data_IF_877098075466
#
_entry.id   IF_877098075466
#
_cell.length_a   1.000
_cell.length_b   1.000
_cell.length_c   1.000
_cell.angle_alpha   90.00
_cell.angle_beta   90.00
_cell.angle_gamma   90.00
#
_symmetry.space_group_name_H-M   'P 1'
#
loop_
_entity.id
_entity.type
_entity.pdbx_description
1 polymer ?
#
# COMPACT_ATOMS: atom_id res chain seq x y z
N UNK A 1 40.80 14.88 -54.07
CA UNK A 1 39.25 14.82 -54.03
C UNK A 1 38.74 14.23 -53.12
N UNK A 2 37.93 14.13 -52.25
CA UNK A 2 37.41 13.43 -51.30
C UNK A 2 36.22 12.42 -51.60
N UNK A 3 36.21 11.31 -51.38
CA UNK A 3 35.49 10.10 -51.37
C UNK A 3 34.08 10.98 -51.10
N UNK A 4 32.74 11.19 -51.43
CA UNK A 4 31.25 10.82 -51.00
C UNK A 4 31.40 9.38 -50.85
N UNK A 5 30.86 8.97 -49.57
CA UNK A 5 30.54 7.50 -49.52
C UNK A 5 28.83 8.06 -49.94
N UNK A 6 28.70 6.68 -50.61
CA UNK A 6 27.36 6.81 -51.31
C UNK A 6 26.42 6.68 -50.29
N UNK A 7 25.82 6.71 -49.17
CA UNK A 7 24.41 6.72 -48.37
C UNK A 7 23.38 5.71 -49.32
N UNK A 8 22.63 4.90 -48.73
CA UNK A 8 22.12 4.43 -49.36
C UNK A 8 20.31 5.15 -49.07
N UNK A 9 20.26 5.58 -50.24
CA UNK A 9 18.47 6.17 -50.18
C UNK A 9 17.61 5.21 -49.07
N UNK A 10 17.19 4.15 -49.75
CA UNK A 10 17.07 3.38 -48.90
C UNK A 10 17.14 3.32 -47.57
N UNK A 11 18.00 3.17 -46.81
CA UNK A 11 18.75 3.39 -45.25
C UNK A 11 17.65 4.53 -44.70
N UNK A 12 18.28 5.57 -45.38
CA UNK A 12 17.31 6.93 -44.94
C UNK A 12 16.16 6.77 -44.99
N UNK A 13 15.00 6.52 -45.92
CA UNK A 13 13.82 6.11 -45.59
C UNK A 13 13.41 4.98 -44.28
N UNK A 14 14.37 3.91 -44.62
CA UNK A 14 13.55 2.96 -43.27
C UNK A 14 14.27 3.76 -42.12
N UNK A 15 15.07 4.77 -41.35
CA UNK A 15 15.15 5.34 -40.73
C UNK A 15 14.41 6.47 -40.05
N UNK A 16 13.58 7.06 -41.16
CA UNK A 16 12.77 8.20 -41.02
C UNK A 16 11.57 7.49 -40.77
N UNK A 17 10.99 6.64 -41.49
CA UNK A 17 9.33 5.55 -40.95
C UNK A 17 9.68 4.81 -39.85
N UNK A 18 10.84 4.57 -39.23
CA UNK A 18 10.85 3.91 -38.03
C UNK A 18 10.90 4.78 -36.82
N UNK A 19 11.36 6.14 -37.03
CA UNK A 19 11.67 7.76 -36.17
C UNK A 19 9.90 7.94 -36.35
N UNK A 20 9.27 8.03 -37.27
CA UNK A 20 7.65 8.44 -37.08
C UNK A 20 6.72 7.41 -36.53
N UNK A 21 7.37 5.96 -36.98
CA UNK A 21 6.46 5.04 -36.11
C UNK A 21 6.60 4.79 -34.55
N UNK A 22 8.31 5.54 -33.89
CA UNK A 22 8.55 5.35 -32.42
C UNK A 22 7.48 6.85 -32.35
N UNK A 23 7.20 7.70 -32.97
CA UNK A 23 6.68 8.91 -32.66
C UNK A 23 4.94 9.11 -32.08
N UNK A 24 5.01 7.86 -33.38
CA UNK A 24 3.38 7.66 -32.85
C UNK A 24 3.11 7.32 -32.03
N UNK A 25 3.53 5.80 -31.45
CA UNK A 25 3.36 5.40 -30.26
C UNK A 25 3.89 5.64 -29.00
N UNK A 26 4.53 6.91 -29.03
CA UNK A 26 4.70 7.57 -27.53
C UNK A 26 3.92 8.59 -27.20
N UNK A 27 2.88 8.64 -28.30
CA UNK A 27 2.24 9.89 -27.41
C UNK A 27 0.41 9.49 -27.63
N UNK A 28 0.14 8.15 -27.78
CA UNK A 28 -0.93 7.22 -27.05
C UNK A 28 -1.70 6.91 -26.64
N UNK A 29 -0.98 6.99 -24.99
CA UNK A 29 -1.72 6.27 -23.68
C UNK A 29 -2.31 8.01 -23.19
N UNK A 30 -3.83 7.60 -24.01
CA UNK A 30 -4.88 8.51 -23.31
C UNK A 30 -4.83 8.10 -21.44
N UNK A 31 -4.53 9.14 -20.66
CA UNK A 31 -4.94 8.41 -19.14
C UNK A 31 -6.23 8.81 -18.75
N UNK A 32 -6.89 7.96 -19.36
CA UNK A 32 -8.51 7.47 -19.38
C UNK A 32 -8.90 8.38 -17.40
N UNK A 33 -9.46 9.52 -18.03
CA UNK A 33 -9.80 9.83 -16.62
C UNK A 33 -10.63 9.29 -15.30
N UNK A 34 -11.12 8.21 -15.60
CA UNK A 34 -11.34 7.04 -14.37
C UNK A 34 -10.11 6.14 -13.69
N UNK A 35 -9.28 5.90 -14.63
CA UNK A 35 -8.04 5.35 -14.31
C UNK A 35 -7.65 6.66 -13.22
N UNK A 36 -7.92 7.89 -14.03
CA UNK A 36 -6.99 9.01 -12.73
C UNK A 36 -7.51 9.31 -11.55
N UNK A 37 -9.26 9.26 -11.67
CA UNK A 37 -9.69 9.02 -10.52
C UNK A 37 -9.32 8.14 -9.46
N UNK A 38 -9.30 6.80 -9.86
CA UNK A 38 -9.11 5.63 -9.70
C UNK A 38 -7.69 5.96 -8.26
N UNK A 39 -6.37 6.17 -9.22
CA UNK A 39 -5.18 6.52 -8.68
C UNK A 39 -5.37 7.20 -7.13
N UNK A 40 -6.11 8.90 -7.41
CA UNK A 40 -6.09 9.44 -6.41
C UNK A 40 -6.96 8.80 -5.14
N UNK A 41 -8.10 8.01 -5.50
CA UNK A 41 -8.49 7.28 -4.75
C UNK A 41 -7.84 6.47 -3.52
N UNK A 42 -6.36 5.24 -4.32
CA UNK A 42 -5.93 4.55 -4.38
C UNK A 42 -5.15 5.34 -3.03
N UNK A 43 -4.25 6.59 -3.50
CA UNK A 43 -3.28 7.90 -2.80
C UNK A 43 -4.48 7.69 -1.45
N UNK A 44 -5.83 8.47 -1.54
CA UNK A 44 -6.32 8.75 -0.22
C UNK A 44 -6.70 7.12 0.64
N UNK A 45 -6.78 6.24 0.07
CA UNK A 45 -6.87 4.90 1.02
C UNK A 45 -5.27 5.10 1.67
N UNK A 46 -4.08 4.87 0.95
CA UNK A 46 -2.85 4.62 1.21
C UNK A 46 -2.61 5.60 2.72
N UNK A 47 -2.94 7.15 2.73
CA UNK A 47 -2.99 8.04 3.34
C UNK A 47 -3.43 7.71 4.88
N UNK A 48 -4.64 6.85 4.69
CA UNK A 48 -5.56 6.75 5.58
C UNK A 48 -4.72 5.17 6.43
N UNK A 49 -4.33 3.85 5.65
CA UNK A 49 -3.39 3.38 6.14
C UNK A 49 -2.64 3.84 6.98
N UNK A 50 -1.70 4.54 6.11
CA UNK A 50 -0.72 5.02 7.64
C UNK A 50 -0.88 6.04 8.55
N UNK A 51 -2.35 6.72 8.23
CA UNK A 51 -2.55 6.93 9.36
C UNK A 51 -2.45 6.05 10.63
N UNK A 52 -3.29 5.38 9.99
CA UNK A 52 -4.52 3.31 11.17
C UNK A 52 -2.93 3.19 12.00
N UNK A 53 -1.61 2.87 11.05
CA UNK A 53 -0.55 2.09 11.21
C UNK A 53 0.43 3.14 12.24
N UNK A 54 0.07 4.61 12.39
CA UNK A 54 0.44 5.76 13.35
C UNK A 54 -0.36 5.69 14.64
N UNK A 55 -1.35 4.92 14.20
CA UNK A 55 -2.43 5.12 15.95
C UNK A 55 -2.16 3.99 16.40
N UNK A 56 -1.93 2.72 15.73
CA UNK A 56 -1.37 1.15 15.94
C UNK A 56 -0.10 1.22 16.67
N UNK A 57 0.83 1.46 16.15
CA UNK A 57 2.07 2.36 16.77
C UNK A 57 1.98 3.02 18.41
N UNK A 58 1.21 4.29 18.13
CA UNK A 58 1.17 4.92 19.50
C UNK A 58 0.36 4.04 20.28
N UNK A 59 -0.72 3.67 20.09
CA UNK A 59 -1.34 2.75 20.76
C UNK A 59 -0.40 1.29 22.18
N UNK A 60 0.51 1.00 20.85
CA UNK A 60 1.19 -0.42 21.51
C UNK A 60 2.33 0.80 22.72
N UNK A 61 3.02 2.24 21.88
CA UNK A 61 3.97 2.69 22.56
C UNK A 61 3.34 2.79 24.13
N UNK A 62 2.28 3.06 24.24
CA UNK A 62 1.28 3.87 25.54
C UNK A 62 1.58 2.95 26.35
N UNK A 63 1.58 1.59 26.03
CA UNK A 63 1.06 0.69 26.89
C UNK A 63 2.68 0.05 27.06
N UNK A 64 3.19 -0.44 26.31
CA UNK A 64 4.40 -1.28 26.44
C UNK A 64 6.04 -0.25 25.81
N UNK A 65 6.04 1.24 25.82
CA UNK A 65 7.06 1.66 25.75
C UNK A 65 7.87 1.80 26.81
N UNK A 66 8.81 2.05 26.76
CA UNK A 66 10.29 1.83 27.83
C UNK A 66 10.03 2.88 28.60
N UNK A 67 9.19 4.73 28.39
CA UNK A 67 9.61 5.46 29.57
C UNK A 67 7.78 4.80 30.47
N UNK A 68 7.51 4.20 29.87
CA UNK A 68 5.79 3.85 30.66
C UNK A 68 6.22 2.48 31.82
N UNK A 69 7.28 1.47 31.12
CA UNK A 69 7.35 0.58 31.98
C UNK A 69 7.96 0.80 33.54
N UNK A 70 7.80 1.72 34.22
CA UNK A 70 7.90 2.43 35.90
C UNK A 70 6.91 2.24 35.93
N UNK A 71 5.70 3.03 35.38
CA UNK A 71 4.14 3.28 35.43
C UNK A 71 3.00 2.38 35.56
N UNK A 72 3.96 1.07 34.87
CA UNK A 72 2.73 0.13 35.04
C UNK A 72 3.09 -0.92 36.64
N UNK A 73 4.76 -0.99 36.89
CA UNK A 73 4.85 -1.97 37.93
C UNK A 73 4.41 -0.84 39.26
N UNK A 74 4.01 0.21 39.31
CA UNK A 74 3.62 0.78 40.44
C UNK A 74 1.53 0.80 40.85
N UNK A 75 0.82 0.03 39.65
CA UNK A 75 -0.30 0.54 39.68
C UNK A 75 -1.14 -1.01 40.05
N UNK A 76 -1.79 -1.09 41.03
CA UNK A 76 -2.95 -2.09 41.87
C UNK A 76 -2.98 -2.92 40.12
N UNK A 77 -2.86 -4.45 39.87
CA UNK A 77 -3.58 -5.08 39.33
C UNK A 77 -4.49 -4.86 38.50
N UNK A 78 -5.79 -4.69 39.28
CA UNK A 78 -7.43 -4.35 38.62
C UNK A 78 -7.10 -3.26 37.78
N UNK A 79 -6.34 -2.10 37.72
CA UNK A 79 -5.73 -1.51 37.02
C UNK A 79 -5.10 -1.34 35.92
N UNK A 80 -3.91 -2.40 36.10
CA UNK A 80 -3.61 -2.80 35.08
C UNK A 80 -4.60 -3.97 34.02
N UNK A 81 -4.96 -4.24 34.47
CA UNK A 81 -6.01 -5.23 33.80
C UNK A 81 -7.08 -4.59 32.97
N UNK A 82 -7.69 -3.19 33.44
CA UNK A 82 -8.72 -2.31 32.68
C UNK A 82 -7.89 -1.66 31.36
N UNK A 83 -6.69 -1.18 32.00
CA UNK A 83 -6.04 -0.63 30.55
C UNK A 83 -5.09 -1.60 29.63
N UNK A 84 -5.00 -2.70 29.91
CA UNK A 84 -4.48 -3.56 28.75
C UNK A 84 -6.37 -3.73 27.92
N UNK A 85 -7.06 -4.22 29.18
CA UNK A 85 -8.07 -4.25 27.98
C UNK A 85 -8.99 -3.39 27.15
N UNK A 86 -8.80 -1.85 27.72
CA UNK A 86 -9.06 -0.74 26.52
C UNK A 86 -8.11 -0.85 25.81
N UNK A 87 -6.65 -1.20 25.86
CA UNK A 87 -5.40 -1.18 25.02
C UNK A 87 -5.68 -2.29 23.62
N UNK A 88 -6.41 -3.63 24.05
CA UNK A 88 -6.63 -4.72 23.30
C UNK A 88 -8.04 -4.14 22.71
N UNK A 89 -8.80 -3.33 22.93
CA UNK A 89 -9.85 -2.80 22.36
C UNK A 89 -10.38 -1.92 21.56
N UNK A 90 -8.70 -1.04 21.61
CA UNK A 90 -8.44 -0.01 20.59
C UNK A 90 -7.36 -0.73 19.28
N UNK A 91 -6.83 -1.51 19.56
CA UNK A 91 -6.34 -2.16 18.26
C UNK A 91 -7.26 -2.77 18.09
N UNK A 92 -8.20 -3.73 18.22
CA UNK A 92 -8.93 -4.23 17.47
C UNK A 92 -9.92 -3.53 16.59
N UNK A 93 -9.87 -2.14 17.26
CA UNK A 93 -11.02 -1.64 16.30
C UNK A 93 -9.82 -0.70 15.48
N UNK A 94 -8.54 -0.86 15.16
CA UNK A 94 -7.94 -0.02 14.54
C UNK A 94 -7.92 -1.18 13.46
N UNK A 95 -7.52 -2.60 13.55
CA UNK A 95 -7.74 -3.60 12.85
C UNK A 95 -8.66 -3.75 12.00
N UNK A 96 -10.11 -3.78 12.75
CA UNK A 96 -10.93 -3.42 11.76
C UNK A 96 -11.15 -2.29 10.92
N UNK A 97 -10.70 -1.29 11.28
CA UNK A 97 -10.58 -0.01 10.24
C UNK A 97 -9.89 -0.13 8.90
N UNK A 98 -8.90 -0.82 9.07
CA UNK A 98 -7.82 -1.33 8.40
C UNK A 98 -8.28 -1.83 7.29
N UNK A 99 -9.30 -3.10 7.54
CA UNK A 99 -9.63 -3.97 7.19
C UNK A 99 -10.92 -3.07 6.05
N UNK A 100 -11.55 -2.49 6.76
CA UNK A 100 -12.65 -1.05 5.91
C UNK A 100 -11.76 -1.20 4.69
N UNK A 101 -10.50 -0.45 4.83
CA UNK A 101 -10.16 0.44 3.49
C UNK A 101 -9.53 -0.34 2.84
N UNK A 102 -8.46 -1.32 3.57
CA UNK A 102 -8.23 -2.47 2.37
C UNK A 102 -9.26 -3.18 1.47
N UNK A 103 -10.33 -3.33 1.71
CA UNK A 103 -11.58 -3.89 1.47
C UNK A 103 -12.12 -2.53 0.77
N UNK A 104 -11.65 -1.87 0.20
CA UNK A 104 -12.57 -0.49 -0.38
C UNK A 104 -11.27 -0.21 -1.31
N UNK A 105 -10.11 -0.59 -1.21
CA UNK A 105 -8.78 -0.53 -2.64
C UNK A 105 -8.83 -1.60 -3.14
N UNK A 106 -9.01 -3.01 -2.75
CA UNK A 106 -9.58 -4.18 -3.19
C UNK A 106 -10.62 -3.84 -4.87
N UNK A 107 -11.67 -3.65 -3.89
CA UNK A 107 -12.38 -2.99 -4.97
C UNK A 107 -12.23 -2.03 -6.02
N UNK A 108 -11.54 -1.05 -5.71
CA UNK A 108 -11.28 -0.06 -6.73
C UNK A 108 -10.50 -1.03 -7.98
N UNK A 109 -9.36 -1.67 -7.21
CA UNK A 109 -8.35 -2.63 -8.29
C UNK A 109 -9.35 -3.26 -8.69
N UNK A 110 -10.03 -4.02 -8.15
CA UNK A 110 -10.86 -4.76 -9.60
C UNK A 110 -12.30 -3.92 -10.33
N UNK A 111 -12.53 -3.10 -9.82
CA UNK A 111 -13.34 -1.85 -11.01
C UNK A 111 -12.08 -1.23 -12.14
N UNK A 112 -10.81 -1.01 -11.71
CA UNK A 112 -9.29 -0.73 -12.32
C UNK A 112 -9.08 -2.33 -13.20
N UNK A 113 -9.00 -3.07 -13.08
CA UNK A 113 -9.19 -4.20 -13.74
C UNK A 113 -10.22 -4.76 -15.00
N UNK A 114 -11.04 -4.15 -14.98
CA UNK A 114 -12.98 -4.48 -15.79
C UNK A 114 -12.47 -2.78 -16.80
N UNK A 115 -11.87 -2.25 -16.33
CA UNK A 115 -11.59 -1.04 -17.52
C UNK A 115 -10.64 -1.35 -18.68
N UNK A 116 -10.11 -2.88 -18.46
CA UNK A 116 -9.15 -3.26 -19.44
C UNK A 116 -7.58 -2.06 -19.67
N UNK A 117 -7.66 -1.89 -20.88
CA UNK A 117 -6.03 -1.82 -21.43
C UNK A 117 -5.79 -0.22 -20.48
N UNK A 118 -6.90 0.45 -20.28
CA UNK A 118 -6.72 1.76 -20.25
C UNK A 118 -6.31 1.82 -18.76
N UNK A 119 -6.30 0.95 -17.94
CA UNK A 119 -5.80 1.17 -16.21
C UNK A 119 -4.73 0.01 -15.80
N UNK A 120 -4.52 -0.71 -17.18
CA UNK A 120 -3.17 -1.72 -17.12
C UNK A 120 -1.83 -1.95 -16.19
N UNK A 121 -1.39 -0.77 -16.46
CA UNK A 121 -0.20 -0.17 -15.61
C UNK A 121 -0.55 0.34 -14.16
N UNK A 122 -1.63 0.72 -13.76
CA UNK A 122 -1.76 1.60 -12.71
C UNK A 122 -2.20 0.03 -11.60
N UNK A 123 -2.89 -0.79 -12.18
CA UNK A 123 -3.28 -2.39 -11.70
C UNK A 123 -2.15 -2.56 -11.61
N UNK A 124 -1.07 -2.69 -12.47
CA UNK A 124 -0.37 -3.71 -12.26
C UNK A 124 1.08 -2.97 -11.25
N UNK A 125 1.08 -1.72 -10.98
CA UNK A 125 1.56 -1.03 -10.37
C UNK A 125 1.00 -1.42 -8.67
N UNK A 126 0.21 -1.31 -8.22
CA UNK A 126 -0.69 -0.90 -7.06
C UNK A 126 -1.14 -2.52 -6.72
N UNK A 127 -1.63 -3.33 -7.66
CA UNK A 127 -1.61 -4.72 -7.07
C UNK A 127 -0.95 -5.39 -6.12
N UNK A 128 0.32 -5.38 -6.05
CA UNK A 128 1.51 -6.38 -5.10
C UNK A 128 1.36 -5.11 -3.77
N UNK A 129 0.99 -3.87 -3.68
CA UNK A 129 0.65 -3.00 -2.79
C UNK A 129 -0.62 -3.52 -1.61
N UNK A 130 -1.32 -3.57 -2.56
CA UNK A 130 -2.91 -3.98 -2.04
C UNK A 130 -2.81 -5.25 -1.32
N UNK A 131 -2.53 -6.20 -2.38
CA UNK A 131 -2.20 -8.10 -1.66
C UNK A 131 -1.23 -7.46 -0.40
N UNK A 132 -0.41 -7.04 -0.55
CA UNK A 132 0.84 -7.12 0.28
C UNK A 132 -0.06 -6.63 1.92
N UNK A 133 -0.81 -5.31 1.58
CA UNK A 133 -1.38 -4.95 2.77
C UNK A 133 -2.48 -5.95 3.23
N UNK A 134 -3.34 -6.67 2.38
CA UNK A 134 -4.36 -7.38 2.40
C UNK A 134 -4.02 -9.02 3.21
N UNK A 135 -2.72 -9.22 2.45
CA UNK A 135 -2.22 -10.23 3.86
C UNK A 135 -1.23 -10.09 5.30
N UNK A 136 -1.03 -8.63 5.48
CA UNK A 136 -0.58 -8.20 6.41
C UNK A 136 -1.82 -8.50 7.44
N UNK A 137 -2.77 -7.33 7.33
CA UNK A 137 -4.03 -7.86 7.61
C UNK A 137 -4.77 -9.02 7.95
N UNK A 138 -4.84 -10.26 7.12
CA UNK A 138 -5.04 -11.34 7.52
C UNK A 138 -4.36 -12.01 8.64
N UNK A 139 -3.23 -11.30 8.73
CA UNK A 139 -1.99 -11.73 9.66
C UNK A 139 -2.20 -11.25 10.81
N UNK A 140 -2.62 -9.97 10.96
CA UNK A 140 -3.14 -9.19 12.20
C UNK A 140 -4.58 -10.11 12.39
N UNK A 141 -5.34 -10.21 11.78
CA UNK A 141 -6.58 -10.79 12.40
C UNK A 141 -6.03 -12.39 13.13
N UNK A 142 -5.43 -12.96 12.60
CA UNK A 142 -5.09 -14.16 13.05
C UNK A 142 -4.37 -14.37 14.94
N UNK A 143 -3.58 -13.30 14.36
CA UNK A 143 -2.47 -12.34 15.97
C UNK A 143 -3.63 -12.17 17.10
N UNK A 144 -4.53 -10.95 16.86
CA UNK A 144 -5.30 -10.71 17.47
C UNK A 144 -6.24 -12.31 18.16
N UNK A 145 -6.75 -13.23 17.37
CA UNK A 145 -7.65 -14.71 17.84
C UNK A 145 -6.66 -15.15 19.02
N UNK A 146 -5.03 -15.29 18.42
CA UNK A 146 -4.47 -16.23 19.14
C UNK A 146 -3.82 -15.38 20.51
N UNK A 147 -3.94 -16.03 21.71
CA UNK A 147 -3.54 -16.12 23.06
C UNK A 147 -2.50 -15.88 23.07
N UNK A 148 -1.25 -16.73 22.15
CA UNK A 148 0.12 -16.97 22.63
C UNK A 148 1.06 -16.07 21.56
N UNK A 149 -0.17 -15.14 20.51
CA UNK A 149 1.18 -13.72 20.02
C UNK A 149 1.46 -13.28 20.95
N UNK A 150 2.51 -12.89 20.85
CA UNK A 150 3.57 -11.98 21.41
C UNK A 150 3.67 -10.35 20.89
N UNK A 151 3.16 -9.16 22.02
CA UNK A 151 3.80 -8.10 21.36
C UNK A 151 4.63 -7.53 20.21
N UNK A 152 5.65 -8.31 20.64
CA UNK A 152 6.82 -8.53 19.47
C UNK A 152 6.67 -8.75 18.18
N UNK A 153 5.83 -9.51 17.96
CA UNK A 153 5.15 -9.88 16.79
C UNK A 153 4.43 -9.06 15.78
N UNK A 154 3.52 -8.70 17.21
CA UNK A 154 2.17 -7.51 16.66
C UNK A 154 3.01 -6.51 15.99
N UNK A 155 3.86 -5.86 16.83
CA UNK A 155 4.75 -4.68 16.42
C UNK A 155 5.18 -4.73 14.81
N UNK A 156 5.45 -6.16 14.83
CA UNK A 156 6.52 -6.38 13.47
C UNK A 156 5.47 -6.36 12.11
N UNK A 157 3.94 -7.11 12.57
CA UNK A 157 3.14 -6.69 11.36
C UNK A 157 2.93 -4.94 11.18
N UNK A 158 2.77 -4.40 12.27
CA UNK A 158 2.32 -2.81 12.09
C UNK A 158 3.65 -2.28 11.20
N UNK A 159 5.06 -2.71 11.67
CA UNK A 159 5.94 -2.46 10.83
C UNK A 159 5.75 -2.73 9.45
N UNK A 160 5.63 -4.38 9.03
CA UNK A 160 5.55 -4.34 7.81
C UNK A 160 4.34 -3.59 7.14
N UNK A 161 3.47 -2.62 7.65
CA UNK A 161 2.16 -1.65 6.62
C UNK A 161 2.99 -0.60 6.18
N UNK A 162 4.21 -0.39 6.40
CA UNK A 162 5.22 0.23 5.97
C UNK A 162 6.05 -0.02 4.39
N UNK A 163 5.05 0.18 3.38
CA UNK A 163 6.09 -0.04 2.26
C UNK A 163 7.31 1.21 1.62
#
# INVERSE_FOLDING_TARGET
>A
MPRVTKISTSLIMFFLFSVLYLATMVHAQPVNPDCKDIANKMVRGDIKINKIQRQMTNAIGNVYGEDNKHDWQGKKLENQNKLLDRHNRHINILVHNLGRHITSMTGLLEYAKQQGNSCQEMVKKISGTVNAIQDIHAKMERSLSNKNTSQREFQGLIKNLKQ
#
